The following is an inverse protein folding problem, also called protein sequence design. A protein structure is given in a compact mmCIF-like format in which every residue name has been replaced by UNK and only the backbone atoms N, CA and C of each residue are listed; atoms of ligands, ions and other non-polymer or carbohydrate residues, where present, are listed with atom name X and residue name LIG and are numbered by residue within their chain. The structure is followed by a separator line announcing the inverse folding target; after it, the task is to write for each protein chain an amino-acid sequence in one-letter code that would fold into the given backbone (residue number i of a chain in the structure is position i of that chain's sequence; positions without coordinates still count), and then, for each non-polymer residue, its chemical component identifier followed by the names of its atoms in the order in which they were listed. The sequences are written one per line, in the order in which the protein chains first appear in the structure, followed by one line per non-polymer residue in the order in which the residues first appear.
data_IF_516645046207
#
_entry.id   IF_516645046207
#
_cell.length_a   1.000
_cell.length_b   1.000
_cell.length_c   1.000
_cell.angle_alpha   90.00
_cell.angle_beta   90.00
_cell.angle_gamma   90.00
#
_symmetry.space_group_name_H-M   'P 1'
#
loop_
_entity.id
_entity.type
_entity.pdbx_description
1 polymer ?
#
# COMPACT_ATOMS: atom_id res chain seq x y z
N UNK A 1 -13.61 14.73 -53.69
CA UNK A 1 -14.18 13.70 -54.22
C UNK A 1 -13.57 12.83 -53.14
N UNK A 2 -13.70 11.74 -52.35
CA UNK A 2 -13.78 10.32 -51.75
C UNK A 2 -12.49 10.30 -50.83
N UNK A 3 -12.56 10.00 -49.91
CA UNK A 3 -13.29 9.06 -49.01
C UNK A 3 -12.47 9.23 -47.64
N UNK A 4 -13.17 8.82 -46.11
CA UNK A 4 -13.29 8.31 -45.14
C UNK A 4 -12.30 7.08 -44.89
N UNK A 5 -11.43 6.65 -44.32
CA UNK A 5 -11.56 5.44 -43.42
C UNK A 5 -10.28 5.19 -43.29
N UNK A 6 -10.10 5.01 -41.88
CA UNK A 6 -9.19 4.19 -41.22
C UNK A 6 -9.38 4.37 -39.43
N UNK A 7 -10.43 3.40 -39.31
CA UNK A 7 -10.08 3.09 -37.46
C UNK A 7 -9.70 2.30 -37.60
N UNK A 8 -8.81 1.89 -36.82
CA UNK A 8 -8.21 1.04 -35.57
C UNK A 8 -7.53 1.48 -34.63
N UNK A 9 -8.35 1.64 -33.39
CA UNK A 9 -8.23 0.38 -32.33
C UNK A 9 -6.79 0.94 -31.77
N UNK A 10 -6.70 1.03 -30.42
CA UNK A 10 -5.88 1.14 -29.73
C UNK A 10 -5.42 1.93 -28.13
N UNK A 11 -7.11 2.18 -27.73
CA UNK A 11 -7.73 2.59 -26.00
C UNK A 11 -6.63 1.48 -25.43
N UNK A 12 -5.78 1.39 -25.09
CA UNK A 12 -5.10 0.45 -23.67
C UNK A 12 -5.96 1.28 -22.45
N UNK A 13 -7.28 0.78 -22.88
CA UNK A 13 -8.07 1.66 -21.09
C UNK A 13 -7.90 0.29 -20.33
N UNK A 14 -6.65 0.11 -19.78
CA UNK A 14 -6.67 -0.98 -18.46
C UNK A 14 -6.98 -0.14 -17.26
N UNK A 15 -8.55 0.56 -17.43
CA UNK A 15 -9.20 0.12 -16.40
C UNK A 15 -9.57 -0.56 -15.10
N UNK A 16 -8.42 -0.71 -14.13
CA UNK A 16 -8.48 -2.43 -13.29
C UNK A 16 -9.34 -1.33 -12.22
N UNK A 17 -10.44 -1.21 -12.18
CA UNK A 17 -11.14 -0.53 -10.94
C UNK A 17 -11.97 -2.09 -11.13
N UNK A 18 -11.20 -2.79 -10.07
CA UNK A 18 -11.62 -3.71 -9.45
C UNK A 18 -12.18 -3.54 -7.62
N UNK A 19 -13.68 -3.25 -8.05
CA UNK A 19 -14.27 -3.86 -6.37
C UNK A 19 -14.44 -2.76 -5.22
N UNK A 20 -15.32 -2.02 -4.97
CA UNK A 20 -14.92 -1.61 -3.46
C UNK A 20 -16.35 -3.02 -2.98
N UNK A 21 -15.93 -3.21 -1.90
CA UNK A 21 -16.87 -4.08 -1.16
C UNK A 21 -16.49 -3.59 -0.17
N UNK A 22 -17.65 -2.71 0.99
CA UNK A 22 -17.44 -2.75 2.45
C UNK A 22 -16.97 -1.99 2.97
N UNK A 23 -18.06 -0.82 3.09
CA UNK A 23 -17.74 0.63 4.19
C UNK A 23 -16.91 -0.53 5.45
N UNK A 24 -15.81 0.27 5.56
CA UNK A 24 -14.50 0.04 6.55
C UNK A 24 -13.09 0.58 6.82
N UNK A 25 -13.20 2.01 6.40
CA UNK A 25 -12.08 2.77 6.61
C UNK A 25 -11.69 3.21 5.43
N UNK A 26 -11.69 4.04 4.42
CA UNK A 26 -11.16 4.52 3.55
C UNK A 26 -9.81 5.66 3.74
N UNK A 27 -8.55 4.80 4.19
CA UNK A 27 -7.41 5.85 4.46
C UNK A 27 -6.22 4.58 4.35
N UNK A 28 -6.29 3.29 3.30
CA UNK A 28 -5.20 2.92 2.79
C UNK A 28 -3.78 3.87 1.87
N UNK A 29 -2.88 3.78 2.27
CA UNK A 29 -2.07 4.73 1.17
C UNK A 29 -2.24 3.96 -0.45
N UNK A 30 -2.41 4.60 -1.22
CA UNK A 30 -1.79 3.75 -2.87
C UNK A 30 -1.31 3.04 -2.79
N UNK A 31 -1.61 2.03 -3.88
CA UNK A 31 -1.01 0.65 -4.57
C UNK A 31 0.27 1.28 -5.01
N UNK A 32 1.73 1.03 -4.66
CA UNK A 32 2.89 1.30 -5.48
C UNK A 32 2.58 1.36 -7.05
N UNK A 33 2.92 2.44 -7.82
CA UNK A 33 3.14 2.30 -8.89
C UNK A 33 4.49 1.86 -9.27
N UNK A 34 4.96 0.39 -9.79
CA UNK A 34 5.87 -0.25 -9.96
C UNK A 34 5.58 -1.56 -11.38
N UNK A 35 6.29 -1.95 -11.82
CA UNK A 35 6.47 -2.18 -12.94
C UNK A 35 6.97 -3.97 -12.61
N UNK A 36 7.60 -4.06 -11.69
CA UNK A 36 8.36 -4.86 -11.25
C UNK A 36 7.11 -6.13 -10.27
N UNK A 37 6.33 -5.55 -10.03
CA UNK A 37 4.87 -5.88 -9.17
C UNK A 37 3.62 -5.75 -9.65
N UNK A 38 2.87 -6.21 -10.11
CA UNK A 38 1.76 -6.22 -10.57
C UNK A 38 0.17 -6.16 -9.78
N UNK A 39 0.93 -6.91 -8.99
CA UNK A 39 -0.01 -7.59 -8.41
C UNK A 39 0.04 -7.61 -6.50
N UNK A 40 -0.37 -6.38 -5.80
CA UNK A 40 -0.30 -5.96 -4.38
C UNK A 40 -1.54 -6.56 -3.44
N UNK A 41 -0.70 -7.09 -2.77
CA UNK A 41 -1.82 -7.47 -1.05
C UNK A 41 -1.41 -6.06 -0.05
N UNK A 42 -2.47 -6.00 0.71
CA UNK A 42 -2.25 -5.13 2.13
C UNK A 42 -1.77 -5.81 3.32
N UNK A 43 -0.62 -5.54 3.76
CA UNK A 43 -0.12 -6.53 5.07
C UNK A 43 -0.40 -4.95 6.31
N UNK A 44 -1.72 -5.79 6.59
CA UNK A 44 -2.64 -4.69 7.78
C UNK A 44 -2.07 -5.24 8.77
N UNK A 45 -0.93 -6.00 8.97
CA UNK A 45 0.28 -5.96 10.57
C UNK A 45 1.14 -4.96 10.55
N UNK A 46 1.53 -4.81 9.36
CA UNK A 46 3.17 -4.49 9.04
C UNK A 46 2.77 -2.89 8.21
N UNK A 47 1.11 -2.80 7.90
CA UNK A 47 0.79 -1.27 7.19
C UNK A 47 1.67 -1.16 5.61
N UNK A 48 1.87 -2.03 5.24
CA UNK A 48 2.77 -1.69 3.84
C UNK A 48 2.21 -2.46 2.71
N UNK A 49 2.48 -2.41 1.39
CA UNK A 49 2.10 -3.32 0.09
C UNK A 49 3.00 -4.48 0.42
N UNK A 50 2.24 -5.75 0.02
CA UNK A 50 3.12 -6.72 -0.07
C UNK A 50 2.93 -7.42 -2.07
N UNK A 51 3.84 -7.40 -2.21
CA UNK A 51 3.54 -8.00 -3.92
C UNK A 51 3.28 -9.27 -4.09
N UNK A 52 2.29 -9.66 -4.36
CA UNK A 52 1.44 -10.96 -4.38
C UNK A 52 1.38 -11.77 -5.67
N UNK A 53 2.19 -11.03 -6.76
CA UNK A 53 2.51 -11.32 -7.73
C UNK A 53 3.82 -12.97 -8.40
N UNK A 54 3.09 -13.88 -8.28
CA UNK A 54 3.63 -15.39 -8.00
C UNK A 54 5.20 -15.37 -9.84
N UNK A 55 4.61 -14.35 -10.81
CA UNK A 55 5.67 -14.56 -11.74
C UNK A 55 7.02 -13.63 -11.39
N UNK A 56 6.65 -12.66 -10.40
CA UNK A 56 7.69 -11.58 -10.15
C UNK A 56 8.67 -12.44 -9.31
N UNK A 57 10.36 -11.38 -9.50
CA UNK A 57 11.18 -12.53 -8.52
C UNK A 57 11.08 -11.56 -7.01
N UNK A 58 10.14 -10.88 -7.13
CA UNK A 58 9.39 -9.44 -5.64
C UNK A 58 8.38 -10.57 -5.27
N UNK A 59 7.86 -11.46 -5.58
CA UNK A 59 7.05 -12.48 -4.80
C UNK A 59 6.87 -12.64 -3.41
N UNK A 60 6.28 -12.09 -2.29
CA UNK A 60 6.19 -11.99 -0.88
C UNK A 60 7.19 -10.95 -0.74
N UNK A 61 7.82 -10.22 -1.23
CA UNK A 61 8.67 -9.19 -0.43
C UNK A 61 7.31 -7.63 -0.61
N UNK A 62 7.74 -7.13 0.55
CA UNK A 62 6.89 -6.28 1.39
C UNK A 62 8.13 -4.64 0.43
N UNK A 63 6.88 -3.59 0.15
CA UNK A 63 7.57 -2.79 -0.46
C UNK A 63 7.30 -1.65 0.43
N UNK A 64 8.25 -0.50 0.80
CA UNK A 64 7.91 0.74 1.65
C UNK A 64 9.62 1.39 0.72
N UNK A 65 8.78 2.93 0.63
CA UNK A 65 9.86 4.17 0.01
C UNK A 65 10.61 3.35 -1.09
N UNK A 66 9.94 2.87 -1.94
CA UNK A 66 10.33 2.91 -3.14
C UNK A 66 11.36 1.54 -3.39
N UNK A 67 11.47 0.74 -2.36
CA UNK A 67 12.29 -0.43 -2.32
C UNK A 67 11.38 -1.76 -1.70
N UNK A 68 11.73 -2.94 -2.21
CA UNK A 68 11.74 -3.86 -1.85
C UNK A 68 12.12 -4.60 -0.67
N UNK A 69 12.19 -5.59 0.34
CA UNK A 69 12.16 -6.00 1.25
C UNK A 69 11.95 -7.11 1.30
N UNK A 70 12.88 -8.60 1.22
CA UNK A 70 12.13 -9.83 1.05
C UNK A 70 11.96 -10.59 2.61
N UNK A 71 12.04 -9.67 3.43
CA UNK A 71 11.51 -10.38 5.36
C UNK A 71 11.09 -9.27 5.69
N UNK A 72 10.55 -8.96 6.72
CA UNK A 72 10.13 -8.12 7.59
C UNK A 72 10.92 -7.46 8.74
N UNK A 73 11.67 -8.27 9.08
CA UNK A 73 13.42 -8.13 9.59
C UNK A 73 13.86 -6.85 8.65
N UNK A 74 13.98 -7.26 7.76
CA UNK A 74 14.80 -6.55 6.51
C UNK A 74 14.03 -4.72 6.68
N UNK A 75 13.03 -4.82 6.34
CA UNK A 75 12.00 -3.86 6.41
C UNK A 75 11.84 -2.94 7.35
N UNK A 76 12.00 -3.73 9.04
CA UNK A 76 12.47 -3.43 10.25
C UNK A 76 13.77 -2.65 10.46
N UNK A 77 14.74 -3.04 10.29
CA UNK A 77 15.86 -2.34 10.00
C UNK A 77 15.74 -1.32 9.27
N UNK A 78 14.66 -0.59 8.55
CA UNK A 78 14.86 0.28 7.90
C UNK A 78 14.39 1.45 8.83
N UNK A 79 15.04 2.69 8.77
CA UNK A 79 15.05 3.47 9.73
C UNK A 79 13.46 4.52 9.32
N UNK A 80 13.27 4.60 8.28
CA UNK A 80 12.42 5.40 7.59
C UNK A 80 11.00 4.84 8.11
N UNK A 81 11.44 2.90 7.79
CA UNK A 81 10.15 2.34 8.14
C UNK A 81 9.66 2.25 9.40
N UNK A 82 11.00 2.25 10.64
CA UNK A 82 10.35 2.29 11.69
C UNK A 82 10.37 3.17 12.53
N UNK A 83 10.46 4.59 12.05
CA UNK A 83 9.78 5.80 12.18
C UNK A 83 8.24 6.20 11.55
N UNK A 84 8.07 5.66 10.26
CA UNK A 84 6.46 5.22 10.03
C UNK A 84 5.51 4.19 11.18
N UNK A 85 6.54 3.28 11.30
CA UNK A 85 5.67 2.60 12.33
C UNK A 85 5.05 2.70 13.51
N UNK A 86 5.90 3.97 13.84
CA UNK A 86 6.09 4.65 15.47
C UNK A 86 4.91 6.27 15.44
N UNK A 87 4.70 6.01 13.96
CA UNK A 87 4.36 7.86 14.11
C UNK A 87 2.51 7.17 13.78
N UNK A 88 1.72 8.38 13.82
CA UNK A 88 0.25 8.49 13.90
C UNK A 88 -0.27 8.03 12.73
N UNK A 89 0.37 8.13 11.21
CA UNK A 89 0.17 7.97 10.33
C UNK A 89 0.55 6.15 9.95
N UNK A 90 1.07 5.32 10.78
CA UNK A 90 1.06 4.02 11.07
C UNK A 90 -0.04 3.52 10.32
N UNK A 91 -0.71 2.61 9.24
CA UNK A 91 -1.68 1.68 8.84
C UNK A 91 -1.58 0.66 9.26
N UNK A 92 -1.00 -0.43 9.62
CA UNK A 92 -0.69 -1.92 10.12
C UNK A 92 -1.15 -1.10 11.82
N UNK A 93 -1.08 -3.09 11.79
CA UNK A 93 -1.34 -3.24 13.56
C UNK A 93 -2.80 -3.35 13.73
N UNK A 94 -3.27 -4.56 12.58
CA UNK A 94 -4.29 -4.91 13.15
C UNK A 94 -5.24 -5.55 13.89
N UNK A 95 -4.99 -5.03 15.54
CA UNK A 95 -6.16 -5.52 16.49
C UNK A 95 -6.36 -3.63 17.26
N UNK A 96 -7.75 -3.71 16.59
CA UNK A 96 -8.36 -2.69 17.61
C UNK A 96 -7.79 -2.80 18.68
N UNK A 97 -7.36 -1.78 19.40
CA UNK A 97 -8.08 -1.21 20.72
C UNK A 97 -7.06 0.18 20.67
N UNK A 98 -7.76 1.47 21.10
CA UNK A 98 -7.84 2.11 22.06
C UNK A 98 -6.46 2.70 22.49
N UNK A 99 -5.98 4.05 22.06
CA UNK A 99 -5.34 4.93 22.63
C UNK A 99 -3.63 4.94 21.93
N UNK A 100 -3.51 6.34 21.47
CA UNK A 100 -2.82 6.92 21.41
C UNK A 100 -3.06 8.48 21.31
N UNK A 101 -4.52 8.97 21.18
CA UNK A 101 -4.45 10.51 21.87
C UNK A 101 -3.76 11.18 22.98
N UNK A 102 -3.26 12.39 22.59
CA UNK A 102 -2.62 13.05 23.30
C UNK A 102 -3.58 13.82 24.33
N UNK A 103 -3.82 13.23 25.86
CA UNK A 103 -4.01 13.79 26.58
C UNK A 103 -3.11 14.36 27.05
N UNK A 104 -3.24 15.56 27.53
CA UNK A 104 -1.85 16.68 28.13
C UNK A 104 -2.11 16.32 29.64
N UNK A 105 -0.58 15.98 30.09
CA UNK A 105 -0.60 16.12 31.66
C UNK A 105 -1.39 16.77 31.91
N UNK A 106 -2.03 16.98 33.54
CA UNK A 106 -2.61 17.78 34.23
C UNK A 106 -2.12 16.98 35.62
N UNK A 107 -1.19 17.52 36.04
CA UNK A 107 -0.78 17.61 37.50
C UNK A 107 -1.66 19.08 38.45
N UNK A 108 -2.10 18.44 39.50
CA UNK A 108 -2.61 19.39 40.59
C UNK A 108 -4.13 18.67 41.15
N UNK A 109 -4.20 18.86 42.72
CA UNK A 109 -3.59 19.25 43.60
C UNK A 109 -4.20 18.72 44.63
#
# INVERSE_FOLDING_TARGET
MKKTKRIMAGISTTALAFGLSGCGNDDLPPVPDDTACNDWEWDSDDGVWECDEYESSYYGHYYYGGSYYSSKSSLYKNKGYSSYKKSSSFKGGGKASSGFGSGSKSFGG
#
